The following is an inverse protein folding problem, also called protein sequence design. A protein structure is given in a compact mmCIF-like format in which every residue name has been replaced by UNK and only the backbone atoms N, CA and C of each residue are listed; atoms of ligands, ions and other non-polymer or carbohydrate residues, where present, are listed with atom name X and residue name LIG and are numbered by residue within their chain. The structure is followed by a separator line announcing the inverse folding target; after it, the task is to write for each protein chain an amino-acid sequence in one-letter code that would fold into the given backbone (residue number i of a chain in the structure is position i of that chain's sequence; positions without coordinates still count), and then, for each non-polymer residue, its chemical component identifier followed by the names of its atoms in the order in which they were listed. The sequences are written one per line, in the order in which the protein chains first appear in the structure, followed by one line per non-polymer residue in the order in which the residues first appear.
data_IF_996206788737
#
_entry.id   IF_996206788737
#
_cell.length_a   1.000
_cell.length_b   1.000
_cell.length_c   1.000
_cell.angle_alpha   90.00
_cell.angle_beta   90.00
_cell.angle_gamma   90.00
#
_symmetry.space_group_name_H-M   'P 1'
#
loop_
_entity.id
_entity.type
_entity.pdbx_description
1 polymer ?
#
# COMPACT_ATOMS: atom_id res chain seq x y z
N UNK A 1 -7.18 -17.87 5.59
CA UNK A 1 -6.10 -17.45 4.91
C UNK A 1 -5.61 -19.26 4.05
N UNK A 2 -5.81 -19.43 3.28
CA UNK A 2 -5.31 -20.52 2.86
C UNK A 2 -4.20 -21.43 3.19
N UNK A 3 -3.70 -22.73 3.11
CA UNK A 3 -2.35 -22.94 3.54
C UNK A 3 -1.56 -23.50 2.62
N UNK A 4 -0.39 -22.97 2.18
CA UNK A 4 0.18 -22.62 0.79
C UNK A 4 0.49 -24.66 0.28
N UNK A 5 0.32 -25.65 1.55
CA UNK A 5 0.67 -26.87 1.80
C UNK A 5 -0.68 -27.63 1.19
N UNK A 6 -1.24 -27.96 1.93
CA UNK A 6 -2.82 -28.70 1.53
C UNK A 6 -4.04 -28.02 1.31
N UNK A 7 -4.04 -26.44 1.17
CA UNK A 7 -5.05 -25.54 0.35
C UNK A 7 -6.47 -25.28 1.75
N UNK A 8 -6.31 -26.30 3.07
CA UNK A 8 -7.99 -25.53 3.70
C UNK A 8 -7.65 -23.96 4.08
N UNK A 9 -8.74 -23.92 4.53
CA UNK A 9 -8.89 -22.49 4.72
C UNK A 9 -8.70 -22.36 6.39
N UNK A 10 -8.40 -23.28 7.74
CA UNK A 10 -8.16 -23.64 8.64
C UNK A 10 -6.96 -23.46 9.17
N UNK A 11 -6.17 -22.06 9.33
CA UNK A 11 -5.41 -21.97 9.82
C UNK A 11 -5.20 -21.32 10.88
N UNK A 12 -4.49 -21.33 11.70
CA UNK A 12 -4.12 -20.79 12.63
C UNK A 12 -2.92 -19.72 13.14
N UNK A 13 -3.34 -18.65 13.66
CA UNK A 13 -1.87 -17.38 13.95
C UNK A 13 -1.52 -17.85 15.56
N UNK A 14 -0.61 -17.94 15.62
CA UNK A 14 0.80 -18.42 16.34
C UNK A 14 1.49 -17.42 17.44
N UNK A 15 1.73 -16.36 16.07
CA UNK A 15 2.94 -15.15 16.18
C UNK A 15 2.23 -14.07 15.28
N UNK A 16 2.38 -13.01 16.13
CA UNK A 16 2.23 -11.99 15.14
C UNK A 16 3.22 -10.71 15.79
N UNK A 17 3.72 -10.29 14.64
CA UNK A 17 4.65 -8.86 14.57
C UNK A 17 4.40 -7.95 13.50
N UNK A 18 5.07 -6.42 14.20
CA UNK A 18 5.01 -5.48 13.29
C UNK A 18 5.79 -6.15 12.46
N UNK A 19 6.23 -5.17 11.24
CA UNK A 19 7.84 -5.33 10.41
C UNK A 19 8.60 -3.94 10.93
N UNK A 20 9.98 -4.14 11.22
CA UNK A 20 10.48 -2.80 11.13
C UNK A 20 10.28 -1.52 10.83
N UNK A 21 9.72 -1.27 8.73
CA UNK A 21 9.09 -0.46 8.90
C UNK A 21 7.84 0.21 8.95
N UNK A 22 6.95 -0.78 10.26
CA UNK A 22 5.63 -0.17 10.60
C UNK A 22 4.32 -0.42 9.81
N UNK A 23 4.80 -0.49 8.54
CA UNK A 23 3.62 -0.32 7.13
C UNK A 23 2.83 -1.89 7.12
N UNK A 24 3.82 -3.09 7.84
CA UNK A 24 2.89 -4.69 7.22
C UNK A 24 3.19 -5.39 8.71
N UNK A 25 2.03 -6.39 9.01
CA UNK A 25 2.15 -7.32 10.10
C UNK A 25 3.07 -8.54 9.60
N UNK A 26 3.63 -8.97 9.70
CA UNK A 26 3.88 -10.74 9.66
C UNK A 26 3.69 -11.39 10.70
N UNK A 27 2.51 -12.43 10.09
CA UNK A 27 2.17 -13.20 10.99
C UNK A 27 2.25 -14.82 10.64
N UNK A 28 2.97 -15.32 11.94
CA UNK A 28 3.30 -16.81 11.86
C UNK A 28 1.96 -17.83 11.54
N UNK A 29 1.64 -18.41 11.01
CA UNK A 29 0.62 -19.39 11.10
C UNK A 29 0.69 -20.68 10.99
N UNK A 30 -0.43 -21.18 11.56
CA UNK A 30 0.06 -23.31 11.83
C UNK A 30 -1.11 -23.83 10.80
N UNK A 31 -0.83 -24.44 10.24
CA UNK A 31 -2.31 -25.55 9.51
C UNK A 31 -2.49 -26.44 10.55
N UNK A 32 -4.01 -26.54 10.97
CA UNK A 32 -4.39 -27.49 11.62
C UNK A 32 -4.78 -28.65 11.15
N UNK A 33 -4.73 -29.01 9.95
CA UNK A 33 -4.61 -30.44 8.79
C UNK A 33 -3.42 -30.91 9.10
N UNK A 34 -2.41 -30.08 8.50
CA UNK A 34 -0.93 -30.68 7.89
C UNK A 34 0.07 -30.17 9.05
N UNK A 35 -0.44 -29.57 9.96
CA UNK A 35 0.80 -28.90 11.27
C UNK A 35 1.65 -28.26 10.72
N UNK A 36 1.46 -27.91 9.27
CA UNK A 36 2.53 -26.89 8.66
C UNK A 36 2.81 -25.74 9.12
N UNK A 37 4.15 -24.57 9.44
CA UNK A 37 4.02 -23.43 9.69
C UNK A 37 4.61 -22.64 8.60
N UNK A 38 4.28 -21.84 8.26
CA UNK A 38 3.51 -20.67 7.52
C UNK A 38 4.14 -18.97 8.19
N UNK A 39 4.76 -18.11 7.06
CA UNK A 39 4.55 -17.08 7.62
C UNK A 39 3.28 -15.99 6.39
N UNK A 40 2.61 -14.94 6.84
CA UNK A 40 2.15 -14.42 6.21
C UNK A 40 2.04 -13.03 6.47
N UNK A 41 2.30 -11.69 5.43
CA UNK A 41 2.40 -10.33 5.37
C UNK A 41 1.06 -9.86 5.12
N UNK A 42 0.82 -8.89 5.97
CA UNK A 42 -0.54 -8.33 5.70
C UNK A 42 -0.45 -6.93 5.78
N UNK A 43 -0.17 -6.17 4.75
CA UNK A 43 -0.33 -4.84 4.33
C UNK A 43 -1.50 -3.63 4.53
N UNK A 44 -1.34 -3.07 5.23
CA UNK A 44 -2.87 -1.80 5.25
C UNK A 44 -3.03 -1.68 3.44
N UNK A 45 -4.05 -1.90 2.85
CA UNK A 45 -4.62 -1.08 1.63
C UNK A 45 -5.38 0.23 1.70
N UNK A 46 -4.13 1.35 1.35
CA UNK A 46 -5.06 2.73 1.71
C UNK A 46 -5.24 2.96 -0.03
N UNK A 47 -6.82 3.31 0.21
CA UNK A 47 -7.30 3.72 -0.69
C UNK A 47 -7.15 5.37 -0.80
N UNK A 48 -6.77 6.03 -1.47
CA UNK A 48 -6.15 7.31 -1.84
C UNK A 48 -8.15 7.88 -2.09
N UNK A 49 -7.98 8.98 -1.56
CA UNK A 49 -9.19 9.84 -2.00
C UNK A 49 -9.26 9.80 -3.89
N UNK A 50 -11.00 10.07 -4.38
CA UNK A 50 -11.32 10.87 -4.93
C UNK A 50 -11.15 12.37 -4.98
N UNK A 51 -10.54 12.89 -6.12
CA UNK A 51 -10.14 14.68 -6.24
C UNK A 51 -11.50 14.91 -7.39
N UNK A 52 -11.87 15.87 -6.63
CA UNK A 52 -12.93 16.64 -7.35
C UNK A 52 -12.45 17.91 -8.18
N UNK A 53 -12.44 17.69 -9.64
CA UNK A 53 -11.84 18.57 -10.45
C UNK A 53 -12.49 19.78 -10.73
N UNK A 54 -11.98 21.01 -10.92
CA UNK A 54 -12.13 22.67 -10.94
C UNK A 54 -13.70 22.26 -11.92
N UNK A 55 -13.61 21.26 -13.13
CA UNK A 55 -14.91 21.00 -13.42
C UNK A 55 -15.73 20.67 -13.38
N UNK A 56 -15.96 20.39 -11.77
CA UNK A 56 -16.85 18.84 -11.00
C UNK A 56 -16.65 17.29 -11.24
N UNK A 57 -15.82 17.13 -11.95
CA UNK A 57 -15.58 15.51 -12.51
C UNK A 57 -14.63 14.97 -11.50
N UNK A 58 -14.77 13.64 -10.90
CA UNK A 58 -14.11 12.73 -10.01
C UNK A 58 -13.27 12.47 -10.33
N UNK A 59 -12.19 12.18 -10.17
CA UNK A 59 -11.15 11.18 -10.42
C UNK A 59 -9.91 10.70 -9.10
N UNK A 60 -10.10 9.10 -9.77
CA UNK A 60 -8.82 8.84 -8.19
C UNK A 60 -7.75 9.68 -8.45
N UNK A 61 -7.11 9.86 -7.30
CA UNK A 61 -6.21 10.60 -7.07
C UNK A 61 -4.59 9.97 -7.63
N UNK A 62 -4.08 10.05 -8.92
CA UNK A 62 -2.88 10.12 -9.18
C UNK A 62 -1.89 10.80 -8.82
N UNK A 63 -0.88 10.07 -7.99
CA UNK A 63 0.36 11.12 -8.13
C UNK A 63 1.42 11.13 -8.99
N UNK A 64 1.42 10.09 -10.25
CA UNK A 64 1.91 10.56 -11.45
C UNK A 64 1.46 11.64 -12.41
N UNK A 65 0.07 11.48 -12.47
CA UNK A 65 -0.85 12.53 -13.01
C UNK A 65 -0.13 14.21 -12.68
N UNK A 66 -0.51 14.10 -11.02
CA UNK A 66 -0.13 15.58 -10.55
C UNK A 66 1.21 16.05 -10.81
N UNK A 67 2.18 15.02 -10.34
CA UNK A 67 3.45 15.31 -10.77
C UNK A 67 3.90 15.67 -11.97
N UNK A 68 3.12 14.87 -12.97
CA UNK A 68 3.10 15.91 -14.61
C UNK A 68 2.94 17.39 -14.74
N UNK A 69 1.80 17.68 -13.90
CA UNK A 69 0.94 18.86 -14.20
C UNK A 69 1.73 19.77 -13.36
N UNK A 70 2.70 19.53 -12.25
CA UNK A 70 3.85 20.43 -11.63
C UNK A 70 4.94 20.70 -12.80
N UNK A 71 5.65 19.63 -13.08
CA UNK A 71 6.42 19.74 -13.77
C UNK A 71 6.22 20.38 -15.59
N UNK A 72 5.39 20.50 -15.82
CA UNK A 72 4.28 21.25 -17.14
C UNK A 72 4.69 22.72 -16.70
N UNK A 73 3.88 22.99 -15.26
CA UNK A 73 3.96 24.21 -14.62
C UNK A 73 4.85 25.34 -14.56
N UNK A 74 5.93 24.55 -13.63
CA UNK A 74 7.26 24.87 -13.31
C UNK A 74 8.30 25.11 -14.35
N UNK A 75 8.19 24.45 -15.54
CA UNK A 75 8.71 24.53 -16.77
C UNK A 75 9.46 25.62 -16.69
N UNK A 76 11.38 25.83 -16.44
CA UNK A 76 11.83 27.49 -16.61
C UNK A 76 11.94 28.07 -15.46
N UNK A 77 10.86 27.63 -14.04
CA UNK A 77 11.28 28.44 -13.34
C UNK A 77 12.08 27.74 -12.21
N UNK A 78 12.42 28.92 -11.15
CA UNK A 78 13.61 28.48 -10.67
C UNK A 78 12.70 27.77 -9.15
N UNK A 79 12.13 26.64 -9.16
CA UNK A 79 11.99 25.76 -8.08
C UNK A 79 12.25 24.52 -7.91
N UNK A 80 13.08 24.65 -6.53
CA UNK A 80 13.88 23.34 -6.29
C UNK A 80 12.91 21.81 -6.56
N UNK A 81 13.49 20.33 -6.79
CA UNK A 81 12.76 19.47 -6.72
C UNK A 81 11.70 19.08 -5.54
N UNK A 82 12.56 19.25 -4.68
CA UNK A 82 12.26 19.12 -3.34
C UNK A 82 10.95 19.41 -2.47
N UNK A 83 11.03 20.81 -3.17
CA UNK A 83 9.67 21.82 -2.67
C UNK A 83 8.14 21.15 -3.60
N UNK A 84 8.60 20.36 -4.78
CA UNK A 84 7.53 20.39 -6.05
C UNK A 84 7.51 18.82 -4.64
N UNK A 85 8.03 17.72 -4.20
CA UNK A 85 7.76 16.61 -3.49
C UNK A 85 7.22 16.62 -2.37
N UNK A 86 7.33 17.84 -2.00
CA UNK A 86 7.18 17.62 -0.65
C UNK A 86 5.41 18.34 -0.76
N UNK A 87 5.12 18.74 -1.84
CA UNK A 87 3.90 19.18 -2.48
C UNK A 87 3.08 18.28 -2.70
N UNK A 88 3.36 17.17 -2.84
CA UNK A 88 2.95 15.83 -3.80
C UNK A 88 2.50 14.76 -2.86
#
# INVERSE_FOLDING_TARGET
MHCPFCQCVDTRVIDSRVSDDGGSIRRRRECEQCGERFNTFETAEVKLPNVVKSDGRREPFDEAKLRTGFRRALQKRPVESERVDAAV
#
